data_IF_282699955092
#
_entry.id   IF_282699955092
#
_cell.length_a   1.000
_cell.length_b   1.000
_cell.length_c   1.000
_cell.angle_alpha   90.00
_cell.angle_beta   90.00
_cell.angle_gamma   90.00
#
_symmetry.space_group_name_H-M   'P 1'
#
loop_
_entity.id
_entity.type
_entity.pdbx_description
1 polymer ?
#
# COMPACT_ATOMS: atom_id res chain seq x y z
N UNK A 1 -11.81 -20.35 -8.34
CA UNK A 1 -11.46 -19.40 -7.64
C UNK A 1 -10.62 -18.45 -8.01
N UNK A 2 -11.23 -16.86 -7.17
CA UNK A 2 -10.40 -15.76 -7.51
C UNK A 2 -9.45 -15.99 -6.48
N UNK A 3 -8.59 -15.69 -6.79
CA UNK A 3 -6.91 -15.48 -5.86
C UNK A 3 -6.95 -14.11 -5.20
N UNK A 4 -7.38 -14.27 -3.89
CA UNK A 4 -7.53 -13.14 -2.97
C UNK A 4 -6.09 -12.37 -3.00
N UNK A 5 -4.85 -13.09 -3.08
CA UNK A 5 -3.74 -12.21 -2.65
C UNK A 5 -2.50 -13.22 -2.67
N UNK A 6 -1.46 -13.13 -2.02
CA UNK A 6 -0.11 -13.52 -1.94
C UNK A 6 0.38 -13.47 -0.30
N UNK A 7 1.21 -13.78 -0.39
CA UNK A 7 1.77 -14.28 1.43
C UNK A 7 2.93 -14.09 1.20
N UNK A 8 4.52 -12.91 1.49
CA UNK A 8 5.48 -12.70 1.19
C UNK A 8 6.17 -12.64 2.85
N UNK A 9 6.25 -14.12 3.48
CA UNK A 9 6.71 -14.26 4.76
C UNK A 9 7.94 -15.35 4.51
N UNK A 10 8.90 -15.20 5.56
CA UNK A 10 9.82 -16.58 5.09
C UNK A 10 9.37 -17.65 5.69
N UNK A 11 8.39 -18.10 6.62
CA UNK A 11 7.94 -18.90 7.27
C UNK A 11 6.77 -19.28 6.52
N UNK A 12 6.13 -18.14 5.27
CA UNK A 12 4.80 -18.95 4.37
C UNK A 12 4.92 -18.12 3.11
N UNK A 13 5.31 -18.65 2.28
CA UNK A 13 5.51 -18.14 0.73
C UNK A 13 4.42 -18.53 -0.13
N UNK A 14 3.38 -17.82 -0.42
CA UNK A 14 2.48 -18.70 -1.24
C UNK A 14 1.58 -17.76 -1.32
N UNK A 15 0.08 -18.51 -2.21
CA UNK A 15 -1.10 -17.73 -2.44
C UNK A 15 -2.01 -18.19 -0.97
N UNK A 16 -2.78 -17.07 -0.62
CA UNK A 16 -3.38 -16.53 0.51
C UNK A 16 -4.66 -17.84 0.05
N UNK A 17 -4.55 -18.51 0.22
CA UNK A 17 -6.06 -19.59 -0.15
C UNK A 17 -7.03 -19.61 1.30
N UNK A 18 -6.16 -19.61 2.15
CA UNK A 18 -7.33 -19.37 3.71
C UNK A 18 -7.32 -18.26 4.55
N UNK A 19 -8.19 -17.26 3.74
CA UNK A 19 -8.27 -15.73 4.69
C UNK A 19 -8.14 -15.98 6.48
N UNK A 20 -8.06 -17.17 6.97
CA UNK A 20 -8.04 -17.39 8.17
C UNK A 20 -6.62 -16.66 9.68
N UNK A 21 -5.23 -17.33 7.68
CA UNK A 21 -3.84 -16.71 7.71
C UNK A 21 -4.04 -14.90 8.53
N UNK A 22 -4.53 -14.74 7.56
CA UNK A 22 -4.84 -13.09 8.07
C UNK A 22 -5.08 -12.34 9.74
N UNK A 23 -5.40 -13.26 10.29
CA UNK A 23 -5.59 -12.92 12.02
C UNK A 23 -4.58 -12.79 12.23
N UNK A 24 -3.56 -13.54 11.44
CA UNK A 24 -1.71 -13.72 12.24
C UNK A 24 -1.00 -12.46 11.80
N UNK A 25 -0.72 -11.43 12.70
CA UNK A 25 -0.06 -10.07 12.46
C UNK A 25 1.17 -10.11 11.18
N UNK A 26 1.65 -11.19 11.39
CA UNK A 26 3.21 -11.07 10.49
C UNK A 26 2.84 -11.55 8.61
N UNK A 27 1.64 -12.59 8.83
CA UNK A 27 0.92 -12.75 7.66
C UNK A 27 -0.05 -11.44 6.70
N UNK A 28 -0.75 -10.62 7.95
CA UNK A 28 -1.30 -9.83 7.61
C UNK A 28 -0.67 -8.25 6.81
N UNK A 29 0.28 -8.09 7.92
CA UNK A 29 1.67 -7.23 7.38
C UNK A 29 2.38 -7.69 6.24
N UNK A 30 2.88 -8.64 5.73
CA UNK A 30 3.21 -9.29 4.45
C UNK A 30 2.23 -9.73 3.48
N UNK A 31 1.23 -9.84 3.45
CA UNK A 31 -0.13 -10.25 2.57
C UNK A 31 0.44 -9.14 1.16
N UNK A 32 0.05 -9.74 -0.02
CA UNK A 32 -0.22 -8.34 -1.01
C UNK A 32 -1.50 -9.36 -1.65
N UNK A 33 -2.55 -8.08 -1.15
CA UNK A 33 -3.85 -7.99 -1.92
C UNK A 33 -3.88 -7.73 -3.15
N UNK A 34 -4.54 -8.60 -3.80
CA UNK A 34 -4.93 -8.54 -5.24
C UNK A 34 -6.18 -8.13 -5.91
N UNK A 35 -7.51 -8.79 -4.62
CA UNK A 35 -8.76 -8.93 -5.25
C UNK A 35 -9.62 -8.34 -3.57
N UNK A 36 -10.62 -7.48 -3.92
CA UNK A 36 -11.52 -7.54 -2.64
C UNK A 36 -12.12 -8.94 -2.26
N UNK A 37 -12.43 -9.08 -0.65
CA UNK A 37 -12.65 -10.19 -0.23
C UNK A 37 -13.24 -9.67 1.22
N UNK A 38 -15.07 -9.88 1.00
CA UNK A 38 -15.68 -9.82 2.74
C UNK A 38 -15.32 -10.55 3.85
N UNK A 39 -14.75 -11.61 3.66
CA UNK A 39 -14.47 -12.90 4.26
C UNK A 39 -12.99 -12.53 4.77
N UNK A 40 -12.22 -12.37 3.95
CA UNK A 40 -10.40 -11.65 4.07
C UNK A 40 -10.22 -10.58 4.99
N UNK A 41 -11.37 -9.49 4.89
CA UNK A 41 -11.45 -8.49 5.11
C UNK A 41 -11.94 -8.79 6.95
N UNK A 42 -13.00 -9.18 7.19
CA UNK A 42 -13.02 -9.54 8.23
C UNK A 42 -11.75 -10.20 9.52
N UNK A 43 -11.12 -11.30 8.67
CA UNK A 43 -10.09 -11.62 9.36
C UNK A 43 -8.78 -11.08 9.56
N UNK A 44 -8.45 -10.33 8.38
CA UNK A 44 -7.74 -9.13 8.20
C UNK A 44 -8.00 -8.01 9.49
N UNK A 45 -9.18 -7.55 9.81
CA UNK A 45 -9.28 -6.54 10.86
C UNK A 45 -9.24 -7.17 12.31
N UNK A 46 -9.95 -8.63 12.63
CA UNK A 46 -9.16 -9.02 13.63
C UNK A 46 -8.01 -9.48 13.84
N UNK A 47 -7.16 -9.72 12.77
CA UNK A 47 -5.56 -9.87 12.56
C UNK A 47 -5.03 -8.38 12.98
N UNK A 48 -5.79 -7.33 13.02
CA UNK A 48 -5.12 -6.07 12.93
C UNK A 48 -5.68 -5.40 14.34
N UNK A 49 -6.30 -5.83 14.70
CA UNK A 49 -6.95 -5.78 16.38
C UNK A 49 -5.71 -6.27 17.41
N UNK A 50 -4.66 -6.80 16.69
CA UNK A 50 -3.78 -7.93 18.08
C UNK A 50 -2.90 -7.14 18.59
N UNK A 51 -2.42 -6.23 17.77
CA UNK A 51 -0.97 -4.96 17.45
C UNK A 51 -1.25 -3.45 17.26
N UNK A 52 -2.43 -3.45 16.49
CA UNK A 52 -2.48 -2.26 15.94
C UNK A 52 -3.59 -1.43 17.17
N UNK A 53 -2.98 0.09 17.04
CA UNK A 53 -4.15 1.04 17.63
C UNK A 53 -5.22 0.84 17.94
N UNK A 54 -5.93 0.41 18.45
CA UNK A 54 -7.75 0.01 18.79
C UNK A 54 -8.22 1.32 18.32
N UNK A 55 -8.34 2.36 18.46
CA UNK A 55 -8.78 3.93 17.61
C UNK A 55 -8.89 3.67 16.36
N UNK A 56 -7.68 3.45 15.95
CA UNK A 56 -7.55 3.17 14.23
C UNK A 56 -8.38 2.07 13.98
N UNK A 57 -8.10 0.86 14.38
CA UNK A 57 -8.54 -0.46 13.50
C UNK A 57 -10.30 -0.04 13.60
N UNK A 58 -10.68 0.30 14.89
CA UNK A 58 -12.45 0.64 15.05
C UNK A 58 -12.87 2.01 13.68
N UNK A 59 -11.67 2.80 13.50
CA UNK A 59 -12.22 3.37 12.97
C UNK A 59 -12.59 3.88 11.86
N UNK A 60 -10.94 2.86 11.08
CA UNK A 60 -11.19 2.57 9.35
C UNK A 60 -12.15 1.18 9.39
N UNK A 61 -12.31 0.70 10.22
CA UNK A 61 -13.46 -0.79 9.76
C UNK A 61 -14.70 0.39 10.11
N UNK A 62 -15.34 1.70 10.79
CA UNK A 62 -16.31 1.79 10.30
C UNK A 62 -16.23 2.87 9.15
N UNK A 63 -15.26 3.50 8.85
CA UNK A 63 -15.17 4.32 7.23
C UNK A 63 -15.08 2.90 6.63
N UNK A 64 -14.91 1.83 6.42
CA UNK A 64 -14.98 0.74 4.95
C UNK A 64 -16.68 0.78 4.81
N UNK A 65 -17.00 0.57 5.77
CA UNK A 65 -18.46 0.21 6.57
C UNK A 65 -19.70 0.90 6.12
N UNK A 66 -19.55 2.41 6.41
CA UNK A 66 -19.76 3.82 5.83
C UNK A 66 -19.82 3.89 4.44
N UNK A 67 -18.42 3.69 3.67
CA UNK A 67 -18.08 3.77 2.06
C UNK A 67 -19.14 2.51 1.49
N UNK A 68 -19.23 1.28 1.62
CA UNK A 68 -19.51 0.18 1.45
C UNK A 68 -21.56 0.43 2.09
N UNK A 69 -21.97 1.60 2.28
CA UNK A 69 -23.03 1.39 2.54
C UNK A 69 -23.45 3.11 1.84
N UNK A 70 -22.72 3.61 0.96
CA UNK A 70 -22.61 4.91 0.41
C UNK A 70 -22.94 6.13 1.28
N UNK A 71 -22.51 5.65 2.70
CA UNK A 71 -22.66 7.22 3.73
C UNK A 71 -21.42 8.27 3.61
N UNK A 72 -20.22 7.56 2.91
CA UNK A 72 -19.14 8.01 3.33
C UNK A 72 -18.59 7.92 1.46
N UNK A 73 -17.99 9.15 0.85
CA UNK A 73 -17.78 8.82 -0.46
C UNK A 73 -15.80 8.81 -0.35
N UNK A 74 -15.22 8.91 -1.86
CA UNK A 74 -13.23 8.72 -1.91
C UNK A 74 -13.12 9.67 -1.29
N UNK A 75 -13.67 11.02 -1.26
CA UNK A 75 -13.16 12.32 -0.85
C UNK A 75 -13.53 12.45 0.97
N UNK A 76 -14.76 12.31 1.52
CA UNK A 76 -14.87 11.96 2.84
C UNK A 76 -13.84 11.08 3.60
N UNK A 77 -13.41 9.57 2.88
CA UNK A 77 -12.40 8.88 3.19
C UNK A 77 -11.16 9.19 3.33
N UNK A 78 -11.25 10.13 2.24
CA UNK A 78 -9.09 10.40 2.31
C UNK A 78 -9.34 11.95 3.56
N UNK A 79 -9.85 12.35 4.16
CA UNK A 79 -10.20 13.59 4.90
C UNK A 79 -9.98 13.15 6.42
N UNK A 80 -10.80 12.08 6.51
CA UNK A 80 -11.13 10.92 7.72
C UNK A 80 -9.22 10.52 8.24
N UNK A 81 -8.78 9.74 6.68
CA UNK A 81 -7.92 9.58 7.01
C UNK A 81 -6.75 10.05 7.23
N UNK A 82 -6.24 11.13 6.47
CA UNK A 82 -5.65 12.34 7.08
C UNK A 82 -5.38 12.82 8.94
N UNK A 83 -6.65 13.35 9.15
CA UNK A 83 -6.61 12.65 10.57
C UNK A 83 -6.56 11.81 11.19
N UNK A 84 -6.20 10.90 11.25
CA UNK A 84 -6.36 9.32 12.11
C UNK A 84 -4.62 9.51 11.84
N UNK A 85 -4.10 10.06 10.72
CA UNK A 85 -2.48 9.27 10.39
C UNK A 85 -1.78 9.50 10.89
N UNK A 86 -1.69 10.63 11.74
CA UNK A 86 -0.51 10.75 12.69
C UNK A 86 -0.18 10.20 13.78
N UNK A 87 -1.32 9.36 14.19
CA UNK A 87 -1.53 8.45 15.38
C UNK A 87 -1.23 7.15 15.02
N UNK A 88 -0.82 6.40 13.41
CA UNK A 88 -0.69 5.12 13.12
C UNK A 88 0.81 4.92 13.64
N UNK A 89 1.33 3.77 13.81
CA UNK A 89 2.39 3.23 13.82
C UNK A 89 2.48 2.65 12.66
N UNK A 90 3.82 2.32 12.08
CA UNK A 90 4.11 1.53 10.90
C UNK A 90 3.09 -0.34 10.75
N UNK A 91 3.34 -0.34 11.83
CA UNK A 91 2.27 -2.09 11.60
C UNK A 91 0.72 -1.28 11.17
N UNK A 92 0.55 -0.48 11.91
CA UNK A 92 -0.76 0.29 11.51
C UNK A 92 -1.23 0.68 9.90
N UNK A 93 0.18 1.36 9.52
CA UNK A 93 0.21 1.62 8.48
C UNK A 93 -0.29 0.42 7.38
N UNK A 94 0.95 -0.36 7.48
CA UNK A 94 0.48 -1.81 6.65
C UNK A 94 -0.56 -2.81 6.88
N UNK A 95 -1.27 -2.48 8.00
CA UNK A 95 -2.50 -3.42 8.22
C UNK A 95 -3.84 -2.90 7.39
N UNK A 96 -3.91 -1.12 7.32
CA UNK A 96 -4.55 -0.52 6.92
C UNK A 96 -4.50 -0.29 5.59
N UNK A 97 -3.46 -0.47 4.75
CA UNK A 97 -3.93 -0.71 3.44
C UNK A 97 -4.28 -2.15 2.75
N UNK A 98 -4.08 -3.51 3.70
CA UNK A 98 -4.46 -4.59 3.26
C UNK A 98 -6.32 -4.58 3.64
N UNK A 99 -6.57 -3.79 4.66
CA UNK A 99 -7.86 -3.43 4.97
C UNK A 99 -8.93 -2.86 4.34
N UNK A 100 -8.13 -1.58 3.61
CA UNK A 100 -8.42 -0.90 2.36
C UNK A 100 -8.85 -1.70 1.44
N UNK A 101 -7.87 -2.26 1.28
CA UNK A 101 -7.68 -3.15 -0.61
C UNK A 101 -8.85 -4.42 -0.13
N UNK A 102 -8.53 -5.43 0.87
CA UNK A 102 -9.78 -5.82 0.95
C UNK A 102 -11.22 -5.84 1.29
N UNK A 103 -11.55 -4.49 1.93
CA UNK A 103 -13.12 -3.93 2.09
C UNK A 103 -13.49 -2.96 0.65
N UNK A 104 -12.42 -2.46 0.32
CA UNK A 104 -12.81 -1.14 -0.82
C UNK A 104 -11.97 -1.21 -2.05
N UNK A 105 -11.38 -2.40 -1.98
CA UNK A 105 -10.74 -2.42 -3.21
C UNK A 105 -9.56 -1.09 -3.62
N UNK A 106 -9.52 -0.62 -2.53
CA UNK A 106 -8.52 0.79 -2.84
C UNK A 106 -6.83 0.48 -1.90
N UNK A 107 -6.27 1.76 -2.24
CA UNK A 107 -5.03 1.83 -0.74
C UNK A 107 -5.03 3.57 -0.80
N UNK A 108 -4.30 3.72 0.01
CA UNK A 108 -4.09 5.26 0.15
C UNK A 108 -3.79 5.59 -1.24
N UNK A 109 -3.04 5.13 -2.24
CA UNK A 109 -2.17 5.68 -3.89
C UNK A 109 -3.42 5.99 -4.07
N UNK A 110 -4.57 4.91 -4.06
CA UNK A 110 -5.80 5.68 -5.21
C UNK A 110 -6.42 6.57 -4.78
N UNK A 111 -6.42 7.19 -2.86
CA UNK A 111 -7.29 8.41 -3.01
C UNK A 111 -6.45 9.25 -2.85
N UNK A 112 -4.94 9.15 -3.30
CA UNK A 112 -4.16 10.38 -3.14
C UNK A 112 -3.02 10.41 -2.36
N UNK A 113 -2.51 9.53 -1.84
CA UNK A 113 -1.93 9.58 -0.52
C UNK A 113 -0.95 8.66 -0.91
N UNK A 114 0.52 8.51 -0.76
CA UNK A 114 1.84 8.15 -0.57
C UNK A 114 2.26 7.56 0.55
N UNK A 115 2.71 6.44 1.30
CA UNK A 115 3.34 6.20 2.57
C UNK A 115 4.94 5.72 1.68
N UNK A 116 5.80 6.32 2.48
CA UNK A 116 6.90 6.32 2.01
C UNK A 116 7.80 5.81 3.77
N UNK A 117 8.41 4.68 3.65
CA UNK A 117 9.08 4.19 4.74
C UNK A 117 10.58 4.28 4.14
N UNK A 118 11.14 4.50 5.82
CA UNK A 118 12.42 4.56 5.97
C UNK A 118 13.30 4.31 6.81
N UNK A 119 13.25 3.00 6.83
CA UNK A 119 13.87 1.74 7.86
C UNK A 119 15.71 2.63 7.80
N UNK A 120 16.18 2.79 8.93
CA UNK A 120 17.65 3.01 9.13
C UNK A 120 18.46 1.80 8.98
N UNK A 121 19.10 1.51 8.09
CA UNK A 121 20.07 0.96 8.44
C UNK A 121 21.19 1.30 8.32
N UNK A 122 22.51 0.46 9.16
CA UNK A 122 24.02 0.61 9.20
C UNK A 122 24.53 1.39 7.81
N UNK A 123 24.80 2.63 7.85
CA UNK A 123 25.11 3.49 6.92
C UNK A 123 24.27 3.87 6.15
N UNK A 124 22.86 3.99 6.33
CA UNK A 124 22.36 4.56 5.26
C UNK A 124 21.34 5.73 5.80
N UNK A 125 21.29 6.70 4.27
CA UNK A 125 21.06 8.26 4.43
C UNK A 125 19.54 8.56 4.73
N UNK A 126 18.41 8.85 5.74
CA UNK A 126 17.23 9.48 5.43
C UNK A 126 17.08 9.50 4.09
N UNK A 127 16.52 9.73 3.42
CA UNK A 127 15.58 10.44 2.26
C UNK A 127 15.28 11.81 2.48
N UNK A 128 15.74 12.98 1.60
CA UNK A 128 15.19 14.07 2.12
C UNK A 128 13.45 14.52 2.03
N UNK A 129 13.05 15.23 2.78
CA UNK A 129 11.58 15.26 3.00
C UNK A 129 10.73 15.61 1.83
N UNK A 130 9.81 14.07 1.44
CA UNK A 130 9.36 14.62 -0.30
C UNK A 130 8.55 15.92 -0.20
N UNK A 131 8.15 16.28 -1.61
CA UNK A 131 7.70 17.12 -2.03
C UNK A 131 6.24 16.81 -1.73
N UNK A 132 5.11 17.53 -1.45
CA UNK A 132 3.42 17.31 -0.61
C UNK A 132 3.52 16.70 0.80
N UNK A 133 4.61 16.43 1.84
CA UNK A 133 4.22 15.87 2.92
C UNK A 133 3.25 16.64 3.72
N UNK A 134 2.69 15.63 4.15
CA UNK A 134 1.69 16.33 4.96
C UNK A 134 2.17 15.54 6.69
N UNK A 135 2.51 14.68 6.96
CA UNK A 135 3.21 14.19 8.14
C UNK A 135 4.94 13.53 7.89
N UNK A 136 5.50 13.90 8.80
CA UNK A 136 6.68 13.04 9.53
C UNK A 136 6.39 12.06 10.52
N UNK A 137 6.52 11.13 10.58
CA UNK A 137 6.13 10.36 11.91
C UNK A 137 7.47 9.37 12.07
N UNK A 138 8.22 10.04 13.05
CA UNK A 138 9.79 9.21 13.31
C UNK A 138 9.06 8.58 14.38
N UNK A 139 9.51 7.21 13.83
CA UNK A 139 9.31 6.32 14.99
C UNK A 139 10.79 5.44 15.56
N UNK A 140 10.54 4.33 16.44
CA UNK A 140 11.94 3.87 16.65
C UNK A 140 12.61 2.92 15.68
N UNK A 141 11.85 2.62 15.15
CA UNK A 141 12.91 1.49 13.92
C UNK A 141 12.74 2.37 12.50
N UNK A 142 11.60 3.06 12.00
CA UNK A 142 11.48 3.96 10.92
C UNK A 142 10.85 5.24 11.16
N UNK A 143 11.59 5.95 9.65
CA UNK A 143 10.72 7.35 9.93
C UNK A 143 9.53 7.16 8.48
N UNK A 144 8.29 7.46 8.97
CA UNK A 144 7.42 7.25 7.61
C UNK A 144 6.82 8.73 7.32
N UNK A 145 6.95 8.98 6.17
CA UNK A 145 6.28 10.32 5.14
C UNK A 145 5.11 9.64 4.70
N UNK A 146 4.34 10.52 5.10
CA UNK A 146 2.72 10.68 4.33
C UNK A 146 3.02 11.76 3.72
N UNK A 147 2.64 11.59 2.57
CA UNK A 147 3.13 12.65 1.23
C UNK A 147 1.52 12.12 0.40
N UNK A 148 1.12 13.35 0.13
CA UNK A 148 0.28 13.91 -1.73
C UNK A 148 1.00 12.62 -2.19
N UNK A 149 0.26 11.72 -3.30
CA UNK A 149 0.30 11.41 -5.08
C UNK A 149 0.57 12.03 -5.53
N UNK A 150 2.05 12.18 -6.68
CA UNK A 150 1.58 13.22 -7.52
C UNK A 150 0.56 13.22 -8.82
N UNK A 151 0.94 13.83 -9.53
CA UNK A 151 -0.33 14.44 -10.80
C UNK A 151 0.58 13.75 -11.94
N UNK A 152 1.56 13.42 -12.54
CA UNK A 152 2.04 12.71 -13.69
C UNK A 152 1.50 11.27 -13.99
N UNK A 153 2.39 10.78 -14.90
CA UNK A 153 1.66 9.54 -15.63
C UNK A 153 1.84 8.36 -14.37
N UNK A 154 1.42 7.41 -15.08
CA UNK A 154 0.75 6.44 -13.84
C UNK A 154 1.87 5.24 -13.97
N UNK A 155 2.62 4.76 -12.45
CA UNK A 155 2.83 4.05 -12.08
C UNK A 155 2.00 2.45 -11.13
N UNK A 156 2.18 1.59 -11.91
CA UNK A 156 1.25 0.58 -10.91
C UNK A 156 2.21 -0.27 -9.20
N UNK A 157 1.60 -0.13 -8.27
CA UNK A 157 2.38 -0.81 -7.33
C UNK A 157 1.99 -2.02 -7.27
N UNK A 158 2.61 -2.95 -7.78
CA UNK A 158 2.14 -4.29 -7.58
C UNK A 158 2.78 -5.05 -5.87
N UNK A 159 3.34 -4.64 -5.26
CA UNK A 159 3.98 -5.34 -4.76
C UNK A 159 4.20 -4.63 -2.93
N UNK A 160 4.15 -3.42 -3.02
CA UNK A 160 4.13 -2.47 -1.89
C UNK A 160 3.14 -1.92 -0.72
N UNK A 161 2.01 -2.56 -1.23
CA UNK A 161 0.59 -1.86 -1.27
C UNK A 161 0.22 -0.29 -0.48
N UNK A 162 1.02 0.97 -0.97
CA UNK A 162 1.32 1.81 -1.18
C UNK A 162 2.21 2.14 0.07
N UNK A 163 3.11 1.37 0.52
CA UNK A 163 3.76 1.50 1.85
C UNK A 163 5.56 1.11 0.90
N UNK A 164 5.87 2.62 0.16
CA UNK A 164 7.04 2.57 -0.34
C UNK A 164 8.07 2.23 0.34
N UNK A 165 9.25 1.55 0.30
CA UNK A 165 10.01 2.01 0.65
C UNK A 165 11.17 2.76 0.08
N UNK A 166 11.90 3.69 1.37
CA UNK A 166 12.40 5.49 0.48
C UNK A 166 13.87 4.86 0.99
N UNK A 167 14.88 6.07 0.15
CA UNK A 167 15.74 5.83 0.74
C UNK A 167 17.02 7.58 0.27
N UNK A 168 17.47 7.78 0.75
CA UNK A 168 18.69 8.94 0.43
C UNK A 168 20.00 8.74 -0.74
N UNK A 169 20.24 7.28 -0.52
CA UNK A 169 21.04 6.26 -0.74
C UNK A 169 20.48 5.48 -2.33
N UNK A 170 21.24 5.09 -3.27
CA UNK A 170 21.35 4.38 -4.45
C UNK A 170 21.87 3.09 -4.33
N UNK A 171 21.16 1.79 -4.22
CA UNK A 171 20.09 2.01 -5.33
C UNK A 171 19.11 2.07 -4.38
N UNK A 172 17.79 2.96 -4.99
CA UNK A 172 16.56 3.02 -4.07
C UNK A 172 15.44 1.84 -4.81
N UNK A 173 14.46 1.81 -3.83
CA UNK A 173 13.22 1.02 -4.48
C UNK A 173 12.61 1.73 -6.13
N UNK A 174 12.74 0.99 -7.11
CA UNK A 174 11.98 1.16 -8.29
C UNK A 174 10.87 2.48 -7.86
N UNK A 175 9.97 1.72 -7.67
CA UNK A 175 8.75 2.66 -6.78
C UNK A 175 9.20 4.26 -6.03
N UNK A 176 9.91 4.10 -5.56
CA UNK A 176 10.72 5.32 -4.96
C UNK A 176 11.18 6.31 -5.81
N UNK A 177 11.89 6.09 -6.64
CA UNK A 177 12.70 6.79 -7.82
C UNK A 177 11.62 7.65 -8.81
N UNK A 178 10.45 6.43 -9.34
CA UNK A 178 9.61 7.14 -10.13
C UNK A 178 8.53 7.98 -9.39
N UNK A 179 8.48 7.70 -7.99
CA UNK A 179 7.77 9.05 -6.85
C UNK A 179 8.78 10.43 -7.05
N UNK A 180 10.05 10.47 -7.14
CA UNK A 180 10.37 11.39 -7.34
C UNK A 180 10.68 11.99 -8.45
N UNK A 181 10.40 10.85 -9.59
CA UNK A 181 10.09 11.90 -11.03
C UNK A 181 8.81 12.21 -11.05
N UNK A 182 8.22 12.09 -10.42
CA UNK A 182 6.81 13.05 -10.71
C UNK A 182 5.80 12.30 -11.01
N UNK A 183 5.89 10.87 -10.99
CA UNK A 183 4.85 9.83 -11.44
C UNK A 183 4.00 9.31 -10.11
N UNK A 184 2.58 9.20 -10.89
CA UNK A 184 1.47 9.11 -9.84
C UNK A 184 1.58 7.34 -9.58
N UNK A 185 1.59 6.95 -8.16
CA UNK A 185 1.98 5.67 -7.59
C UNK A 185 -0.25 5.62 -7.43
N UNK A 186 -0.41 4.12 -8.03
CA UNK A 186 -2.04 2.96 -7.72
C UNK A 186 -1.64 2.00 -7.82
N UNK A 187 -2.62 1.75 -6.89
CA UNK A 187 -2.23 -0.08 -6.39
C UNK A 187 -3.00 -1.27 -7.45
N UNK A 188 -4.01 -0.49 -8.25
CA UNK A 188 -4.70 -1.70 -9.30
C UNK A 188 -5.28 -0.55 -9.98
N UNK A 189 -5.33 -1.52 -11.13
CA UNK A 189 -6.06 -1.21 -12.83
C UNK A 189 -5.44 -2.09 -14.01
N UNK A 190 -5.82 -2.63 -14.63
CA UNK A 190 -5.60 -3.45 -15.56
C UNK A 190 -4.62 -2.35 -16.68
N UNK A 191 -3.42 -3.10 -16.69
CA UNK A 191 -2.16 -1.86 -17.24
C UNK A 191 -2.63 -1.66 -18.58
N UNK A 192 -2.83 -0.82 -19.12
CA UNK A 192 -3.06 0.25 -20.53
C UNK A 192 -1.59 -0.22 -21.28
N UNK A 193 -1.71 -0.45 -22.71
CA UNK A 193 -0.30 -0.28 -23.63
C UNK A 193 0.49 0.54 -23.41
N UNK A 194 0.38 2.23 -22.50
CA UNK A 194 0.52 3.22 -22.28
C UNK A 194 1.32 3.53 -20.73
N UNK A 195 1.37 2.37 -19.96
CA UNK A 195 1.47 2.27 -18.33
C UNK A 195 2.95 2.01 -18.47
N UNK A 196 3.91 2.55 -17.27
CA UNK A 196 5.08 2.06 -16.80
C UNK A 196 4.77 1.34 -15.59
N UNK A 197 4.88 -0.52 -15.86
CA UNK A 197 4.91 -1.21 -14.92
C UNK A 197 6.30 -1.82 -14.48
N UNK A 198 6.19 -1.79 -12.72
CA UNK A 198 7.46 -2.08 -12.02
C UNK A 198 6.38 -3.37 -11.52
N UNK A 199 6.62 -4.26 -12.37
CA UNK A 199 5.85 -5.87 -12.08
C UNK A 199 7.43 -7.13 -11.78
N UNK A 200 7.33 -7.38 -10.74
CA UNK A 200 7.87 -8.84 -10.46
C UNK A 200 7.00 -9.87 -11.69
N UNK A 201 8.36 -10.68 -12.11
CA UNK A 201 8.08 -12.05 -12.51
C UNK A 201 7.27 -12.97 -11.99
N UNK A 202 7.02 -12.73 -10.65
CA UNK A 202 6.77 -13.75 -10.02
C UNK A 202 4.97 -14.76 -9.83
N UNK A 203 3.79 -13.05 -10.23
CA UNK A 203 2.98 -13.29 -10.11
C UNK A 203 1.96 -13.50 -11.33
N UNK A 204 2.48 -13.74 -12.35
CA UNK A 204 2.43 -13.58 -13.53
C UNK A 204 1.65 -12.67 -14.00
N UNK A 205 1.34 -11.78 -13.57
CA UNK A 205 0.61 -10.67 -13.85
C UNK A 205 1.17 -10.05 -15.48
N UNK A 206 0.53 -10.19 -16.57
CA UNK A 206 1.21 -9.13 -17.71
C UNK A 206 1.41 -7.73 -17.91
N UNK A 207 2.58 -7.63 -18.15
CA UNK A 207 2.50 -6.20 -18.73
C UNK A 207 3.40 -6.63 -20.35
N UNK A 208 2.03 -5.61 -21.21
CA UNK A 208 2.60 -6.13 -22.54
C UNK A 208 3.91 -4.92 -22.50
N UNK A 209 5.22 -5.44 -23.59
CA UNK A 209 6.25 -5.14 -24.14
C UNK A 209 6.61 -3.34 -24.66
N UNK A 210 6.35 -2.79 -24.44
CA UNK A 210 6.68 -1.35 -25.34
C UNK A 210 7.98 -1.55 -25.68
N UNK A 211 8.62 -3.13 -26.34
CA UNK A 211 9.48 -2.94 -27.50
C UNK A 211 8.93 -3.97 -29.02
N UNK A 212 8.15 -3.95 -29.26
CA UNK A 212 7.52 -4.37 -30.72
C UNK A 212 7.08 -2.92 -31.57
N UNK A 213 7.50 -2.10 -31.75
CA UNK A 213 7.40 -1.01 -33.15
C UNK A 213 8.74 0.00 -32.88
N UNK A 214 9.87 -0.06 -33.60
CA UNK A 214 10.36 0.77 -33.84
C UNK A 214 9.89 1.49 -35.36
N UNK A 215 9.88 2.79 -35.34
CA UNK A 215 9.50 3.58 -36.57
C UNK A 215 9.53 5.24 -35.71
N UNK A 216 10.57 6.27 -36.21
CA UNK A 216 10.77 7.18 -35.50
C UNK A 216 11.39 7.96 -34.22
#
# INVERSE_FOLDING_TARGET
MTLIGWIDHSEYYGPLKDPKLLEEPKYLTSAVVLTQSEEAFEYAVKGWSRFGTLELVEAIYAYVQQVKRGLLDRRGLLQRLITLLPRADVGDLLAMQRVLKLGLDLTTCDLGLVVLSYVAVRDGAPPQPPPGLLYELRRIDATVYITRNNKGDVIYDGETMCVVPASGRSPRHPLYEAYLRGFRIVNEGLPKETDLCVMHKKLKFRCLDVASSGAW
#
